data_IF_718655967572
#
_entry.id   IF_718655967572
#
_cell.length_a   1.000
_cell.length_b   1.000
_cell.length_c   1.000
_cell.angle_alpha   90.00
_cell.angle_beta   90.00
_cell.angle_gamma   90.00
#
_symmetry.space_group_name_H-M   'P 1'
#
loop_
_entity.id
_entity.type
_entity.pdbx_description
1 polymer ?
#
# COMPACT_ATOMS: atom_id res chain seq x y z
N UNK A 1 51.16 13.62 -42.76
CA UNK A 1 50.61 12.07 -42.71
C UNK A 1 50.08 12.76 -40.82
N UNK A 2 48.66 13.06 -41.33
CA UNK A 2 47.59 11.91 -40.96
C UNK A 2 47.66 11.81 -39.85
N UNK A 3 46.81 12.49 -38.71
CA UNK A 3 45.94 12.04 -37.14
C UNK A 3 45.21 11.66 -37.41
N UNK A 4 44.98 10.06 -37.46
CA UNK A 4 43.95 9.08 -36.73
C UNK A 4 43.47 9.18 -35.85
N UNK A 5 42.01 10.05 -35.81
CA UNK A 5 41.63 10.36 -34.58
C UNK A 5 40.25 9.47 -34.23
N UNK A 6 40.92 8.11 -33.60
CA UNK A 6 40.11 7.13 -33.37
C UNK A 6 38.58 7.35 -32.39
N UNK A 7 37.52 7.72 -33.15
CA UNK A 7 36.23 7.73 -32.71
C UNK A 7 36.04 6.77 -31.80
N UNK A 8 36.17 6.44 -30.66
CA UNK A 8 35.17 5.28 -29.94
C UNK A 8 33.65 5.38 -29.87
N UNK A 9 33.01 5.69 -30.61
CA UNK A 9 31.30 4.97 -30.38
C UNK A 9 31.18 3.89 -29.28
N UNK A 10 30.50 4.70 -28.53
CA UNK A 10 30.22 4.20 -27.00
C UNK A 10 28.85 3.96 -27.24
N UNK A 11 28.66 3.08 -27.92
CA UNK A 11 26.72 2.61 -28.14
C UNK A 11 26.55 2.32 -26.57
N UNK A 12 25.95 3.13 -25.88
CA UNK A 12 25.54 3.05 -24.18
C UNK A 12 24.34 2.48 -24.27
N UNK A 13 23.53 0.76 -24.19
CA UNK A 13 22.42 0.32 -24.25
C UNK A 13 21.54 1.26 -23.66
N UNK A 14 20.66 1.84 -23.62
CA UNK A 14 20.05 2.54 -22.84
C UNK A 14 18.82 1.47 -22.24
N UNK A 15 19.34 1.01 -21.28
CA UNK A 15 18.45 0.11 -20.45
C UNK A 15 16.94 0.47 -19.75
N UNK A 16 16.40 0.85 -20.73
CA UNK A 16 15.03 1.71 -20.36
C UNK A 16 14.37 0.50 -19.43
N UNK A 17 14.54 0.72 -18.00
CA UNK A 17 13.87 -0.42 -16.74
C UNK A 17 12.54 0.35 -17.14
N UNK A 18 11.98 -0.63 -18.07
CA UNK A 18 10.68 -0.75 -18.05
C UNK A 18 10.33 -0.92 -16.95
N UNK A 19 10.01 0.10 -15.92
CA UNK A 19 9.07 -0.21 -14.80
C UNK A 19 8.05 -0.59 -14.72
N UNK A 20 7.60 -2.08 -14.37
CA UNK A 20 6.35 -2.67 -14.51
C UNK A 20 5.51 -1.84 -13.93
N UNK A 21 4.66 -1.23 -14.26
CA UNK A 21 3.59 -0.33 -14.12
C UNK A 21 2.26 -0.97 -13.11
N UNK A 22 2.29 -2.52 -13.81
CA UNK A 22 1.13 -3.37 -13.29
C UNK A 22 1.43 -3.48 -11.75
N UNK A 23 2.51 -3.23 -11.45
CA UNK A 23 2.93 -4.21 -10.08
C UNK A 23 2.90 -2.70 -9.30
N UNK A 24 2.27 -3.14 -7.91
CA UNK A 24 2.71 -2.01 -6.71
C UNK A 24 3.80 -1.48 -5.68
N UNK A 25 4.16 -0.38 -6.36
CA UNK A 25 5.49 0.26 -5.99
C UNK A 25 5.15 1.44 -5.27
N UNK A 26 4.99 1.77 -3.77
CA UNK A 26 4.48 2.53 -3.28
C UNK A 26 5.50 3.20 -2.13
N UNK A 27 5.82 4.81 -2.07
CA UNK A 27 7.01 5.30 -1.60
C UNK A 27 6.32 6.36 -0.88
N UNK A 28 6.12 6.30 0.80
CA UNK A 28 4.87 7.31 1.25
C UNK A 28 5.71 7.98 2.61
N UNK A 29 5.66 9.20 2.49
CA UNK A 29 6.32 10.06 4.08
C UNK A 29 5.41 10.17 4.70
N UNK A 30 4.45 10.48 4.31
CA UNK A 30 3.07 11.14 5.24
C UNK A 30 2.27 9.22 5.42
N UNK A 31 1.50 9.42 6.89
CA UNK A 31 0.31 9.17 7.43
C UNK A 31 -0.93 9.53 7.76
N UNK A 32 -1.71 8.63 7.71
CA UNK A 32 -3.21 8.99 8.66
C UNK A 32 -3.40 7.49 8.99
N UNK A 33 -3.79 7.82 10.17
CA UNK A 33 -4.77 6.56 11.17
C UNK A 33 -6.38 6.65 11.06
N UNK A 34 -6.74 5.51 10.63
CA UNK A 34 -8.32 5.72 11.17
C UNK A 34 -8.75 5.14 12.37
N UNK A 35 -9.22 5.35 13.28
CA UNK A 35 -9.54 5.03 14.71
C UNK A 35 -10.75 5.16 15.26
N UNK A 36 -11.00 4.23 16.25
CA UNK A 36 -12.46 4.25 16.51
C UNK A 36 -12.15 4.23 18.34
N UNK A 37 -12.72 5.22 19.09
CA UNK A 37 -12.85 5.76 20.19
C UNK A 37 -13.65 4.57 21.13
N UNK A 38 -13.00 4.43 22.36
CA UNK A 38 -14.17 3.87 23.56
C UNK A 38 -15.80 4.50 23.12
N UNK A 39 -16.21 5.66 22.90
CA UNK A 39 -17.94 5.23 22.43
C UNK A 39 -18.25 4.84 21.05
N UNK A 40 -17.25 4.38 20.39
CA UNK A 40 -17.33 3.78 19.09
C UNK A 40 -17.22 4.33 18.06
N UNK A 41 -17.35 6.10 18.07
CA UNK A 41 -16.89 7.39 17.07
C UNK A 41 -15.84 6.75 16.51
N UNK A 42 -15.92 6.64 14.97
CA UNK A 42 -14.69 6.50 14.30
C UNK A 42 -14.51 7.68 13.71
N UNK A 43 -12.65 7.80 13.18
CA UNK A 43 -12.34 9.43 12.85
C UNK A 43 -10.89 8.88 12.31
N UNK A 44 -10.76 9.85 11.23
CA UNK A 44 -9.16 9.71 10.67
C UNK A 44 -8.61 11.01 11.34
N UNK A 45 -7.12 10.63 12.03
CA UNK A 45 -6.00 11.66 12.59
C UNK A 45 -5.66 12.29 11.33
N UNK A 46 -5.33 13.75 11.49
CA UNK A 46 -4.71 14.48 10.76
C UNK A 46 -3.22 13.69 10.15
N UNK A 47 -3.15 13.82 8.72
CA UNK A 47 -1.65 13.63 8.10
C UNK A 47 -0.76 14.06 8.91
N UNK A 48 0.20 13.00 9.29
CA UNK A 48 1.56 13.49 9.85
C UNK A 48 2.31 12.83 9.09
N UNK A 49 3.69 13.51 9.28
CA UNK A 49 5.03 12.73 8.14
C UNK A 49 5.48 11.33 9.24
N UNK A 50 5.94 10.63 8.82
CA UNK A 50 6.35 9.36 9.42
C UNK A 50 7.29 9.35 10.15
N UNK A 51 7.33 9.18 11.33
CA UNK A 51 8.30 9.57 12.56
C UNK A 51 9.86 8.47 12.21
N UNK A 52 9.73 7.40 11.88
CA UNK A 52 10.36 6.85 11.70
C UNK A 52 11.42 6.39 9.99
N UNK A 53 10.80 7.20 9.28
CA UNK A 53 10.88 7.32 8.00
C UNK A 53 9.82 6.61 6.66
N UNK A 54 10.14 6.32 5.79
CA UNK A 54 9.09 6.45 4.60
C UNK A 54 8.69 5.07 4.54
N UNK A 55 7.17 4.65 4.66
CA UNK A 55 6.60 4.09 4.09
C UNK A 55 6.93 3.68 2.59
N UNK A 56 7.09 1.85 2.66
CA UNK A 56 7.55 1.43 1.42
C UNK A 56 6.91 0.14 1.16
N UNK A 57 5.93 0.01 -0.25
CA UNK A 57 5.05 -1.27 -0.33
C UNK A 57 5.56 -1.46 -1.92
N UNK A 58 6.35 -2.77 -2.06
CA UNK A 58 6.85 -3.14 -3.23
C UNK A 58 6.12 -4.62 -3.66
N UNK A 59 5.69 -4.99 -5.01
CA UNK A 59 4.81 -5.90 -5.05
C UNK A 59 5.82 -7.29 -5.52
N UNK A 60 5.97 -8.33 -5.46
CA UNK A 60 6.80 -9.27 -5.66
C UNK A 60 6.14 -10.10 -6.95
N UNK A 61 7.02 -10.89 -8.00
CA UNK A 61 6.42 -11.43 -8.87
C UNK A 61 5.50 -12.79 -8.50
N UNK A 62 5.65 -13.16 -7.10
CA UNK A 62 4.67 -14.02 -7.09
C UNK A 62 3.17 -13.32 -6.46
N UNK A 63 2.87 -12.53 -6.36
CA UNK A 63 1.61 -11.26 -6.11
C UNK A 63 2.28 -11.18 -4.38
N UNK A 64 3.05 -11.44 -3.68
CA UNK A 64 3.39 -10.78 -1.86
C UNK A 64 3.90 -9.39 -2.08
N UNK A 65 3.50 -8.70 -1.03
CA UNK A 65 3.88 -7.31 -0.87
C UNK A 65 4.93 -7.74 0.52
N UNK A 66 6.56 -6.87 0.29
CA UNK A 66 7.18 -6.41 0.29
C UNK A 66 6.89 -4.90 1.16
N UNK A 67 6.99 -4.86 2.56
CA UNK A 67 6.30 -3.62 3.59
C UNK A 67 7.85 -3.02 4.36
N UNK A 68 8.08 -2.01 4.02
CA UNK A 68 9.21 -1.66 5.20
C UNK A 68 8.22 -0.33 6.02
N UNK A 69 7.90 -0.08 6.75
CA UNK A 69 7.26 0.54 7.88
C UNK A 69 8.54 1.84 8.51
N UNK A 70 9.99 1.47 8.73
CA UNK A 70 10.39 1.62 9.23
C UNK A 70 12.03 2.26 8.76
N UNK A 71 12.41 2.67 7.83
CA UNK A 71 13.71 2.64 7.22
C UNK A 71 15.20 1.98 7.64
N UNK A 72 14.94 1.93 8.82
CA UNK A 72 15.95 0.86 10.32
C UNK A 72 15.34 -0.27 10.60
N UNK A 73 14.49 -0.96 10.47
CA UNK A 73 13.88 -2.39 10.38
C UNK A 73 13.56 -3.18 9.20
N UNK A 74 13.79 -4.51 9.32
CA UNK A 74 13.84 -5.20 8.45
C UNK A 74 12.09 -5.32 7.80
N UNK A 75 12.25 -5.49 6.17
CA UNK A 75 10.64 -5.24 5.67
C UNK A 75 10.33 -6.70 6.27
N UNK A 76 8.99 -6.49 6.20
CA UNK A 76 8.28 -7.53 6.78
C UNK A 76 7.25 -8.21 5.20
N UNK A 77 7.65 -9.63 4.94
CA UNK A 77 6.70 -10.09 3.48
C UNK A 77 5.36 -10.29 3.98
N UNK A 78 4.12 -9.84 3.27
CA UNK A 78 3.18 -10.21 3.24
C UNK A 78 2.17 -11.08 1.93
N UNK A 79 1.87 -12.45 2.74
CA UNK A 79 1.51 -13.47 1.86
C UNK A 79 0.42 -13.06 1.20
N UNK A 80 0.18 -13.00 -0.35
CA UNK A 80 -1.17 -12.67 -1.08
C UNK A 80 -2.17 -14.31 -0.71
N UNK A 81 -3.11 -13.94 0.17
CA UNK A 81 -4.07 -14.71 -0.15
C UNK A 81 -5.20 -14.53 -0.19
N UNK A 82 -5.39 -14.10 -1.23
CA UNK A 82 -6.78 -13.23 -2.16
C UNK A 82 -7.57 -14.58 -2.41
N UNK A 83 -6.94 -15.34 -3.06
CA UNK A 83 -7.88 -16.22 -3.57
C UNK A 83 -8.37 -17.44 -2.64
N UNK A 84 -7.65 -17.59 -1.71
CA UNK A 84 -8.62 -18.61 -0.58
C UNK A 84 -9.87 -17.66 0.38
N UNK A 85 -10.07 -15.99 -0.08
CA UNK A 85 -11.20 -15.13 0.46
C UNK A 85 -11.88 -15.06 -0.33
N UNK A 86 -12.75 -15.59 -1.59
CA UNK A 86 -13.23 -15.35 -2.96
C UNK A 86 -14.70 -14.88 -2.34
N UNK A 87 -15.24 -15.45 -1.05
CA UNK A 87 -16.64 -14.73 -0.48
C UNK A 87 -16.78 -13.68 0.20
N UNK A 88 -15.17 -13.45 0.39
CA UNK A 88 -15.34 -12.34 1.07
C UNK A 88 -14.54 -10.69 0.41
N UNK A 89 -13.95 -11.85 -0.51
CA UNK A 89 -13.68 -10.69 -1.60
C UNK A 89 -15.12 -9.84 -2.07
N UNK A 90 -16.20 -10.75 -2.25
CA UNK A 90 -17.61 -10.52 -2.77
C UNK A 90 -18.40 -9.19 -1.74
N UNK A 91 -17.92 -9.23 -0.27
CA UNK A 91 -18.26 -8.31 0.49
C UNK A 91 -18.05 -7.02 0.88
N UNK A 92 -16.74 -7.03 0.49
CA UNK A 92 -16.06 -5.53 0.18
C UNK A 92 -15.98 -4.92 -0.82
N UNK A 93 -15.77 -3.44 -0.18
CA UNK A 93 -16.05 -2.34 -1.36
C UNK A 93 -15.01 -2.60 -2.35
N UNK A 94 -15.05 -2.79 -3.74
CA UNK A 94 -14.07 -2.88 -4.49
C UNK A 94 -13.48 -1.19 -5.24
N UNK A 95 -13.71 -0.52 -4.43
CA UNK A 95 -13.47 1.24 -4.94
C UNK A 95 -13.82 1.47 -3.48
N UNK A 96 -12.47 2.60 -2.65
CA UNK A 96 -12.82 3.37 -1.97
C UNK A 96 -12.53 4.53 -2.31
N UNK A 97 -13.27 5.40 -2.58
CA UNK A 97 -12.48 7.17 -2.98
C UNK A 97 -11.52 7.33 -3.87
N UNK A 98 -11.61 6.35 -5.18
CA UNK A 98 -10.75 6.16 -6.10
C UNK A 98 -9.43 5.08 -5.97
N UNK A 99 -9.77 4.63 -4.58
CA UNK A 99 -8.63 3.59 -4.61
C UNK A 99 -9.48 2.14 -4.74
N UNK A 100 -8.97 1.37 -5.68
CA UNK A 100 -9.13 -0.09 -5.58
C UNK A 100 -8.43 -1.08 -5.05
N UNK A 101 -9.07 -2.20 -4.74
CA UNK A 101 -8.70 -3.27 -3.87
C UNK A 101 -8.07 -3.78 -4.53
N UNK A 102 -6.68 -4.44 -4.03
CA UNK A 102 -5.79 -5.15 -4.20
C UNK A 102 -5.46 -6.74 -3.86
N UNK A 103 -5.96 -7.24 -2.71
CA UNK A 103 -6.36 -7.93 -2.53
C UNK A 103 -6.13 -8.31 -0.78
N UNK A 104 -6.45 -9.61 -0.31
CA UNK A 104 -5.91 -9.77 0.88
C UNK A 104 -4.68 -10.42 1.35
N UNK A 105 -3.85 -9.92 1.85
CA UNK A 105 -3.18 -10.67 2.69
C UNK A 105 -2.63 -10.75 4.35
N UNK A 106 -1.86 -11.73 4.32
CA UNK A 106 -1.65 -12.08 5.99
C UNK A 106 -0.08 -11.93 6.30
N UNK A 107 0.42 -11.34 7.59
CA UNK A 107 1.57 -11.65 8.05
C UNK A 107 2.00 -12.70 8.85
N UNK A 108 2.73 -13.35 8.56
CA UNK A 108 2.96 -14.75 9.44
C UNK A 108 3.52 -15.12 10.76
N UNK A 109 3.82 -13.66 11.42
CA UNK A 109 4.33 -13.28 12.56
C UNK A 109 2.75 -12.72 13.27
N UNK A 110 1.98 -12.97 12.58
CA UNK A 110 0.73 -11.88 13.52
C UNK A 110 -0.64 -13.38 13.95
N UNK A 111 -1.21 -13.03 14.63
CA UNK A 111 -2.51 -14.15 14.39
C UNK A 111 -2.84 -14.56 13.40
N UNK A 112 -3.55 -15.97 13.05
CA UNK A 112 -4.01 -16.42 11.70
C UNK A 112 -5.46 -15.30 11.20
N UNK A 113 -6.40 -15.21 12.11
CA UNK A 113 -7.32 -14.28 12.18
C UNK A 113 -7.05 -12.92 11.62
N UNK A 114 -5.89 -12.19 12.03
CA UNK A 114 -5.47 -11.67 11.45
C UNK A 114 -5.49 -11.25 9.50
N UNK A 115 -5.77 -10.39 8.93
CA UNK A 115 -6.25 -10.65 7.75
C UNK A 115 -5.68 -8.45 7.24
N UNK A 116 -5.52 -8.23 6.13
CA UNK A 116 -4.83 -7.37 5.68
C UNK A 116 -5.67 -6.97 4.02
N UNK A 117 -6.55 -5.76 3.99
CA UNK A 117 -7.08 -5.17 2.54
C UNK A 117 -6.34 -4.16 2.39
N UNK A 118 -5.60 -4.41 0.86
CA UNK A 118 -4.96 -3.23 0.52
C UNK A 118 -5.48 -2.85 -0.55
N UNK A 119 -5.69 -1.35 -0.74
CA UNK A 119 -6.29 -0.53 -2.02
C UNK A 119 -5.15 0.23 -2.53
N UNK A 120 -5.12 0.42 -3.66
CA UNK A 120 -4.21 1.37 -4.21
C UNK A 120 -4.53 2.16 -5.21
N UNK A 121 -3.78 3.73 -5.75
CA UNK A 121 -4.58 4.39 -6.68
C UNK A 121 -3.71 3.79 -7.46
N UNK A 122 -4.82 4.50 -9.10
CA UNK A 122 -3.99 5.17 -10.35
C UNK A 122 -3.80 6.14 -10.79
N UNK A 123 -4.10 7.08 -9.83
CA UNK A 123 -4.41 8.11 -9.70
C UNK A 123 -3.44 9.16 -9.08
N UNK A 124 -3.12 8.43 -7.75
CA UNK A 124 -2.45 8.68 -6.99
C UNK A 124 -0.90 7.79 -6.26
N UNK A 125 -0.38 7.65 -7.13
CA UNK A 125 1.03 6.63 -7.85
C UNK A 125 1.10 5.93 -6.26
N UNK A 126 2.19 6.48 -5.38
CA UNK A 126 2.75 6.71 -3.93
C UNK A 126 1.18 6.82 -3.04
N UNK A 127 0.11 5.98 -3.03
CA UNK A 127 -0.50 5.81 -1.94
C UNK A 127 -1.31 4.67 -2.38
N UNK A 128 -1.44 4.61 -0.80
CA UNK A 128 -1.92 3.15 -0.20
C UNK A 128 -3.03 3.14 0.66
N UNK A 129 -3.86 2.49 0.38
CA UNK A 129 -4.91 1.98 1.94
C UNK A 129 -4.76 0.86 2.46
N UNK A 130 -4.64 0.61 3.71
CA UNK A 130 -4.20 -0.56 4.71
C UNK A 130 -5.22 -0.62 5.37
N UNK A 131 -6.19 -1.71 5.19
CA UNK A 131 -7.46 -1.99 5.98
C UNK A 131 -6.95 -3.32 6.89
N UNK A 132 -7.44 -3.79 8.13
CA UNK A 132 -7.05 -4.25 9.15
C UNK A 132 -8.31 -4.85 9.31
N UNK A 133 -8.57 -6.32 9.05
CA UNK A 133 -9.62 -7.27 9.63
C UNK A 133 -9.40 -8.14 10.70
N UNK A 134 -10.07 -8.30 11.54
CA UNK A 134 -10.09 -9.38 12.36
C UNK A 134 -11.23 -10.03 12.50
N UNK A 135 -10.96 -11.62 11.40
CA UNK A 135 -11.65 -12.63 10.99
C UNK A 135 -12.46 -11.68 9.85
N UNK A 136 -13.55 -12.42 9.20
CA UNK A 136 -14.30 -12.30 7.87
C UNK A 136 -16.03 -11.48 8.37
N UNK A 137 -15.77 -11.55 9.74
CA UNK A 137 -17.09 -11.29 10.65
C UNK A 137 -16.79 -9.59 11.00
N UNK A 138 -15.89 -9.26 9.93
CA UNK A 138 -16.48 -7.71 10.23
C UNK A 138 -16.27 -6.77 11.41
N UNK A 139 -15.38 -6.89 12.04
CA UNK A 139 -14.56 -6.08 13.00
C UNK A 139 -13.38 -5.48 12.60
N UNK A 140 -13.30 -4.44 11.38
CA UNK A 140 -12.56 -3.74 11.41
C UNK A 140 -11.66 -3.02 12.34
N UNK A 141 -10.09 -3.44 12.65
CA UNK A 141 -9.85 -2.94 13.85
C UNK A 141 -9.35 -1.89 13.26
N UNK A 142 -9.06 -1.39 12.33
CA UNK A 142 -8.47 -0.15 11.87
C UNK A 142 -7.55 0.12 10.28
N UNK A 143 -7.70 1.29 10.23
CA UNK A 143 -7.00 1.64 8.82
C UNK A 143 -5.91 2.35 8.51
N UNK A 144 -4.81 2.36 7.84
CA UNK A 144 -3.95 3.34 7.81
C UNK A 144 -3.62 4.18 5.99
N UNK A 145 -3.73 4.91 6.04
CA UNK A 145 -3.49 5.75 4.33
C UNK A 145 -2.07 6.55 4.65
N UNK A 146 -1.61 5.70 3.65
CA UNK A 146 -0.06 6.02 3.47
C UNK A 146 0.23 7.01 1.97
N UNK A 147 0.60 8.45 2.25
CA UNK A 147 0.64 9.08 0.55
C UNK A 147 1.77 9.61 1.13
N UNK A 148 2.74 10.01 -0.17
CA UNK A 148 3.87 11.14 -0.55
C UNK A 148 3.17 12.33 -0.61
N UNK A 149 2.24 12.71 -0.21
CA UNK A 149 1.28 13.97 -0.39
C UNK A 149 0.88 14.25 0.99
N UNK A 150 0.60 15.31 1.77
CA UNK A 150 0.08 15.48 3.26
C UNK A 150 -1.35 15.89 3.10
N UNK A 151 -2.11 15.04 2.28
CA UNK A 151 -3.57 15.33 2.02
C UNK A 151 -4.14 13.22 2.02
N UNK A 152 -5.45 13.59 2.81
CA UNK A 152 -6.29 12.59 2.81
C UNK A 152 -7.63 12.37 2.25
N UNK A 153 -7.48 12.09 1.13
CA UNK A 153 -8.83 11.92 0.36
C UNK A 153 -10.23 11.57 1.03
N UNK A 154 -9.16 10.69 1.97
CA UNK A 154 -10.72 9.55 2.86
C UNK A 154 -11.20 10.68 3.91
N UNK A 155 -10.45 11.14 4.41
CA UNK A 155 -10.81 12.30 5.72
C UNK A 155 -11.68 13.57 4.97
N UNK A 156 -11.37 13.77 3.65
CA UNK A 156 -12.23 15.19 3.06
C UNK A 156 -13.39 14.54 2.75
N UNK A 157 -13.43 13.20 2.64
CA UNK A 157 -15.02 12.54 2.23
C UNK A 157 -15.65 11.59 3.44
N UNK A 158 -15.05 12.71 4.46
CA UNK A 158 -15.32 11.58 5.56
C UNK A 158 -16.28 10.15 5.12
N UNK A 159 -15.09 9.38 4.91
CA UNK A 159 -15.33 7.96 4.37
C UNK A 159 -14.95 7.33 5.99
N UNK A 160 -15.89 6.39 5.57
CA UNK A 160 -15.47 5.13 7.06
C UNK A 160 -15.84 4.20 6.43
N UNK A 161 -15.42 3.19 7.42
CA UNK A 161 -15.12 1.75 7.21
C UNK A 161 -16.30 0.77 7.77
N UNK A 162 -17.01 1.16 8.78
CA UNK A 162 -18.01 0.93 9.54
C UNK A 162 -19.17 0.54 8.18
N UNK A 163 -19.16 0.23 7.61
CA UNK A 163 -20.18 -0.90 6.73
C UNK A 163 -21.24 -1.54 7.39
N UNK A 164 -22.23 -0.91 7.54
CA UNK A 164 -23.75 -1.90 8.22
C UNK A 164 -24.26 -2.74 7.17
#
# INVERSE_FOLDING_TARGET
MKYLKLAFFLILPFFSSCQDTSKLNVDAQYISLYLKDKNGKAYWKDMNEMPAGDFKCQEKDNGNLIVSFNKNEAPSEFINNTINYKEEVRKIPNDICGFKFKGFYYLESQPVDLVYAFYYSSKMSNSLVMVKYMGFDQAIFGANFYSDKKINPLQEANYRFDIK
#
